data_IF_203802804864
#
_entry.id   IF_203802804864
#
_cell.length_a   1.000
_cell.length_b   1.000
_cell.length_c   1.000
_cell.angle_alpha   90.00
_cell.angle_beta   90.00
_cell.angle_gamma   90.00
#
_symmetry.space_group_name_H-M   'P 1'
#
loop_
_entity.id
_entity.type
_entity.pdbx_description
1 polymer ?
#
# COMPACT_ATOMS: atom_id res chain seq x y z
N UNK A 1 12.71 -4.81 -5.60
CA UNK A 1 11.83 -4.45 -6.65
C UNK A 1 11.57 -6.17 -7.04
N UNK A 2 10.00 -6.07 -7.86
CA UNK A 2 9.87 -7.57 -8.26
C UNK A 2 9.74 -7.00 -10.06
N UNK A 3 9.95 -7.27 -10.65
CA UNK A 3 9.28 -7.74 -12.05
C UNK A 3 8.35 -8.90 -12.60
N UNK A 4 7.72 -8.50 -12.41
CA UNK A 4 6.06 -9.69 -13.25
C UNK A 4 6.00 -9.39 -14.61
N UNK A 5 6.15 -11.03 -15.36
CA UNK A 5 6.26 -10.59 -16.41
C UNK A 5 4.57 -10.84 -17.19
N UNK A 6 4.27 -10.40 -18.19
CA UNK A 6 3.04 -10.84 -18.86
C UNK A 6 3.04 -12.58 -19.44
N UNK A 7 3.86 -12.98 -19.74
CA UNK A 7 4.18 -14.38 -19.41
C UNK A 7 4.23 -14.92 -17.92
N UNK A 8 3.10 -15.52 -17.46
CA UNK A 8 3.03 -16.07 -16.06
C UNK A 8 3.47 -17.32 -15.98
N UNK A 9 4.37 -18.19 -17.17
CA UNK A 9 4.95 -19.32 -17.07
C UNK A 9 6.00 -18.99 -16.70
N UNK A 10 6.44 -17.65 -16.43
CA UNK A 10 7.99 -17.21 -16.74
C UNK A 10 8.45 -16.42 -15.15
N UNK A 11 8.92 -17.11 -13.87
CA UNK A 11 9.19 -16.54 -13.08
C UNK A 11 9.27 -15.40 -12.84
N UNK A 12 9.15 -14.59 -11.75
CA UNK A 12 9.60 -13.28 -11.69
C UNK A 12 11.07 -12.69 -11.52
N UNK A 13 10.95 -11.54 -11.74
CA UNK A 13 12.66 -11.21 -11.07
C UNK A 13 12.89 -10.10 -10.06
N UNK A 14 13.35 -10.54 -9.23
CA UNK A 14 14.18 -10.13 -8.12
C UNK A 14 15.29 -9.48 -8.07
N UNK A 15 14.69 -8.14 -7.96
CA UNK A 15 16.05 -6.99 -8.09
C UNK A 15 15.96 -6.92 -6.54
N UNK A 16 17.09 -7.62 -5.54
CA UNK A 16 17.37 -7.18 -4.62
C UNK A 16 18.29 -5.58 -4.52
N UNK A 17 18.76 -5.02 -3.21
CA UNK A 17 19.58 -4.46 -2.84
C UNK A 17 20.03 -2.98 -3.94
N UNK A 18 18.46 -2.16 -3.86
CA UNK A 18 18.64 -0.89 -4.54
C UNK A 18 18.56 -0.18 -3.75
N UNK A 19 19.62 1.00 -4.23
CA UNK A 19 19.58 2.40 -3.29
C UNK A 19 18.56 3.33 -3.02
N UNK A 20 18.07 3.67 -1.86
CA UNK A 20 17.31 4.32 -1.79
C UNK A 20 17.46 5.52 -2.44
N UNK A 21 18.49 6.32 -3.04
CA UNK A 21 18.63 7.46 -3.77
C UNK A 21 18.12 7.52 -5.37
N UNK A 22 17.82 5.86 -5.45
CA UNK A 22 17.52 5.75 -7.35
C UNK A 22 15.61 5.43 -7.40
N UNK A 23 15.53 4.82 -5.84
CA UNK A 23 14.03 5.04 -6.17
C UNK A 23 13.21 5.94 -6.73
N UNK A 24 13.39 7.14 -6.58
CA UNK A 24 12.61 8.24 -7.12
C UNK A 24 13.26 8.27 -8.76
N UNK A 25 14.48 7.97 -9.44
CA UNK A 25 14.52 8.03 -10.76
C UNK A 25 13.69 6.52 -11.73
N UNK A 26 13.49 5.60 -10.23
CA UNK A 26 13.24 4.19 -11.18
C UNK A 26 11.22 4.65 -10.95
N UNK A 27 10.85 4.91 -10.10
CA UNK A 27 9.24 5.64 -10.43
C UNK A 27 9.20 6.45 -11.64
N UNK A 28 9.92 7.92 -11.56
CA UNK A 28 10.38 8.40 -13.08
C UNK A 28 10.39 7.70 -14.08
N UNK A 29 11.51 6.71 -14.37
CA UNK A 29 11.40 5.79 -15.10
C UNK A 29 10.28 5.21 -15.97
N UNK A 30 9.91 4.37 -14.68
CA UNK A 30 8.57 3.65 -14.63
C UNK A 30 6.94 4.32 -15.27
N UNK A 31 7.32 5.45 -14.84
CA UNK A 31 6.37 6.86 -15.43
C UNK A 31 6.14 6.64 -16.83
N UNK A 32 7.39 6.99 -16.94
CA UNK A 32 7.65 7.14 -18.66
C UNK A 32 7.85 5.99 -19.54
N UNK A 33 7.83 4.89 -19.01
CA UNK A 33 7.57 3.78 -19.91
C UNK A 33 5.85 3.24 -20.24
N UNK A 34 4.68 4.09 -19.62
CA UNK A 34 3.67 3.41 -18.97
C UNK A 34 3.66 1.81 -18.37
N UNK A 35 4.26 1.85 -17.73
CA UNK A 35 4.54 0.41 -16.69
C UNK A 35 3.84 1.03 -15.40
N UNK A 36 2.45 -0.04 -15.31
CA UNK A 36 1.89 -0.09 -13.89
C UNK A 36 2.97 -0.88 -12.94
N UNK A 37 3.16 -0.02 -11.66
CA UNK A 37 3.84 -0.74 -10.63
C UNK A 37 3.08 -0.32 -9.32
N UNK A 38 3.27 -1.04 -8.44
CA UNK A 38 3.06 -1.20 -6.95
C UNK A 38 4.05 -1.06 -6.06
N UNK A 39 3.78 -0.67 -4.87
CA UNK A 39 4.46 -0.28 -4.08
C UNK A 39 3.77 -1.41 -2.66
N UNK A 40 4.71 -2.26 -1.86
CA UNK A 40 4.24 -2.81 -0.96
C UNK A 40 5.51 -2.96 -0.47
N UNK A 41 5.08 -2.90 1.28
CA UNK A 41 5.86 -3.52 2.52
C UNK A 41 5.67 -4.49 2.80
N UNK A 42 5.31 -5.72 1.92
CA UNK A 42 5.13 -7.40 2.51
C UNK A 42 6.09 -8.03 1.55
N UNK A 43 6.92 -8.47 2.19
CA UNK A 43 7.33 -9.88 1.04
C UNK A 43 6.65 -11.18 0.59
N UNK A 44 5.79 -10.62 -0.89
CA UNK A 44 5.12 -11.17 -1.29
C UNK A 44 5.81 -12.39 -1.98
N UNK A 45 4.66 -13.84 -1.89
CA UNK A 45 5.02 -15.03 -2.10
C UNK A 45 4.46 -15.51 -3.55
N UNK A 46 5.23 -15.07 -4.91
CA UNK A 46 5.10 -14.53 -6.08
C UNK A 46 4.98 -16.05 -7.09
N UNK A 47 5.09 -17.03 -6.51
CA UNK A 47 5.29 -18.73 -6.90
C UNK A 47 3.48 -18.85 -6.54
N UNK A 48 2.74 -18.80 -5.52
CA UNK A 48 1.58 -19.05 -5.52
C UNK A 48 0.22 -18.00 -5.88
N UNK A 49 1.06 -16.90 -6.37
CA UNK A 49 0.32 -15.75 -6.78
C UNK A 49 0.19 -16.02 -8.27
N UNK A 50 1.47 -16.47 -9.21
CA UNK A 50 1.44 -16.37 -10.27
C UNK A 50 0.87 -17.75 -10.45
N UNK A 51 0.52 -18.79 -10.03
CA UNK A 51 -0.07 -19.91 -10.06
C UNK A 51 -1.66 -19.84 -10.07
N UNK A 52 -1.96 -19.12 -9.37
CA UNK A 52 -3.62 -18.65 -8.95
C UNK A 52 -4.04 -18.08 -10.49
N UNK A 53 -3.00 -16.61 -10.54
CA UNK A 53 -3.35 -15.90 -11.80
C UNK A 53 -3.74 -17.28 -13.02
N UNK A 54 -2.69 -18.25 -13.31
CA UNK A 54 -2.47 -19.19 -14.74
C UNK A 54 -3.88 -19.78 -14.52
N UNK A 55 -4.07 -20.21 -13.53
CA UNK A 55 -5.20 -21.34 -12.76
C UNK A 55 -6.54 -20.31 -12.91
N UNK A 56 -6.90 -19.18 -12.38
CA UNK A 56 -7.87 -18.84 -12.62
C UNK A 56 -8.05 -17.27 -12.23
N UNK A 57 -7.69 -16.66 -13.68
CA UNK A 57 -7.75 -15.02 -13.75
C UNK A 57 -8.77 -14.45 -13.97
N UNK A 58 -9.93 -15.19 -14.27
CA UNK A 58 -11.02 -14.07 -14.02
C UNK A 58 -11.39 -14.12 -12.75
N UNK A 59 -11.57 -14.77 -11.75
CA UNK A 59 -11.09 -14.82 -10.49
C UNK A 59 -10.11 -13.71 -9.28
N UNK A 60 -9.07 -13.42 -10.14
CA UNK A 60 -8.41 -12.91 -9.66
C UNK A 60 -8.52 -11.23 -10.31
N UNK A 61 -9.26 -10.94 -11.03
CA UNK A 61 -9.27 -9.68 -11.72
C UNK A 61 -10.66 -8.97 -10.82
N UNK A 62 -11.19 -10.20 -10.29
CA UNK A 62 -13.04 -10.04 -9.86
C UNK A 62 -12.47 -9.75 -8.24
N UNK A 63 -11.02 -10.55 -7.67
CA UNK A 63 -10.98 -10.06 -6.02
C UNK A 63 -9.84 -8.68 -6.23
N UNK A 64 -9.38 -7.86 -7.63
CA UNK A 64 -9.21 -6.76 -7.50
C UNK A 64 -7.60 -6.78 -8.04
N UNK A 65 -7.74 -7.73 -8.33
CA UNK A 65 -6.29 -7.71 -9.19
C UNK A 65 -5.25 -8.04 -8.30
N UNK A 66 -4.36 -7.26 -9.47
CA UNK A 66 -3.15 -6.23 -9.04
C UNK A 66 -2.99 -5.48 -7.73
N UNK A 67 -3.61 -4.57 -7.66
CA UNK A 67 -3.99 -3.94 -6.43
C UNK A 67 -4.75 -4.85 -5.31
N UNK A 68 -4.94 -6.27 -5.08
CA UNK A 68 -5.25 -7.17 -4.01
C UNK A 68 -3.93 -7.20 -3.27
N UNK A 69 -2.91 -6.98 -4.09
CA UNK A 69 -1.47 -6.98 -3.54
C UNK A 69 -0.83 -6.16 -2.89
N UNK A 70 -1.62 -4.68 -2.70
CA UNK A 70 -1.52 -3.61 -1.64
C UNK A 70 -2.08 -3.86 -0.56
N UNK A 71 -2.42 -4.65 -0.18
CA UNK A 71 -3.16 -4.74 1.13
C UNK A 71 -2.84 -4.39 3.12
N UNK A 72 -1.34 -3.35 2.33
CA UNK A 72 -1.17 -2.19 3.68
C UNK A 72 -2.40 -0.72 3.23
N UNK A 73 -3.70 -1.00 2.44
CA UNK A 73 -4.61 0.41 2.53
C UNK A 73 -5.58 -0.06 3.47
N UNK A 74 -5.80 -1.50 3.98
CA UNK A 74 -6.85 -1.73 4.40
C UNK A 74 -6.93 -1.64 6.34
N UNK A 75 -5.64 -1.07 6.42
CA UNK A 75 -5.60 -0.95 8.05
C UNK A 75 -4.79 -0.10 8.65
N UNK A 76 -5.48 1.10 7.99
CA UNK A 76 -4.99 2.59 8.37
C UNK A 76 -6.89 3.87 8.28
N UNK A 77 -7.64 2.48 8.67
CA UNK A 77 -9.29 3.52 8.79
C UNK A 77 -10.07 2.33 9.77
N UNK A 78 -9.49 2.20 11.13
CA UNK A 78 -9.78 2.19 12.49
C UNK A 78 -8.71 2.05 13.00
N UNK A 79 -8.08 3.05 13.95
CA UNK A 79 -8.00 3.21 15.59
C UNK A 79 -7.01 5.05 15.72
N UNK A 80 -7.79 6.05 15.84
CA UNK A 80 -7.89 6.96 16.11
C UNK A 80 -9.31 6.96 17.12
N UNK A 81 -9.15 6.54 17.82
CA UNK A 81 -9.18 7.01 19.39
C UNK A 81 -10.43 8.45 19.25
N UNK A 82 -10.99 7.74 20.02
CA UNK A 82 -11.98 8.59 21.04
C UNK A 82 -11.33 9.76 21.85
N UNK A 83 -11.57 11.23 21.12
CA UNK A 83 -10.72 12.28 21.79
C UNK A 83 -12.21 13.18 22.18
N UNK A 84 -12.95 12.64 23.11
CA UNK A 84 -13.71 13.65 24.27
C UNK A 84 -13.45 15.08 24.12
N UNK A 85 -13.85 15.91 23.35
CA UNK A 85 -14.03 17.37 23.32
C UNK A 85 -15.04 17.44 24.31
N UNK A 86 -15.37 17.42 25.42
CA UNK A 86 -16.37 17.50 26.25
C UNK A 86 -16.43 19.47 26.35
N UNK A 87 -17.30 20.09 25.63
CA UNK A 87 -16.77 21.68 25.70
C UNK A 87 -17.15 21.94 27.20
N UNK A 88 -15.36 22.70 27.20
CA UNK A 88 -15.79 23.28 28.62
C UNK A 88 -16.07 24.54 28.33
N UNK A 89 -17.41 25.43 28.25
CA UNK A 89 -17.46 26.94 28.82
C UNK A 89 -17.34 27.73 29.65
N UNK A 90 -16.19 28.57 29.25
CA UNK A 90 -15.93 29.48 30.14
C UNK A 90 -16.92 30.12 31.13
N UNK A 91 -17.50 29.50 32.30
CA UNK A 91 -18.63 30.34 33.29
C UNK A 91 -17.50 31.10 34.17
N UNK A 92 -17.67 32.26 33.66
CA UNK A 92 -17.59 33.56 34.16
C UNK A 92 -17.99 33.44 35.99
N UNK A 93 -17.43 34.36 36.73
CA UNK A 93 -17.64 34.76 38.37
C UNK A 93 -16.75 33.56 39.27
N UNK A 94 -16.22 34.64 40.80
CA UNK A 94 -16.41 36.18 40.54
C UNK A 94 -14.68 35.86 41.48
N UNK A 95 -14.02 37.11 42.16
CA UNK A 95 -13.82 37.93 43.34
C UNK A 95 -12.86 37.61 43.73
N UNK A 96 -11.81 38.55 44.32
CA UNK A 96 -11.57 38.96 45.30
C UNK A 96 -9.75 38.55 45.78
N UNK A 97 -9.31 39.88 46.33
CA UNK A 97 -8.04 39.99 47.72
C UNK A 97 -6.75 39.60 47.07
N UNK A 98 -6.07 40.81 47.23
CA UNK A 98 -4.35 41.44 47.64
C UNK A 98 -3.58 42.54 46.64
#
# INVERSE_FOLDING_TARGET
MTIAFTDFKRDVLLVDSIPSTSFDGIKEWLNTTDLKYYESRLNLNWRPILKTIIHDPEKFIEDGGWESLNMEVSDSESENSEESDQGHEPSDDEDDDS
#
